data_IF_453879004064
#
_entry.id   IF_453879004064
#
_cell.length_a   1.000
_cell.length_b   1.000
_cell.length_c   1.000
_cell.angle_alpha   90.00
_cell.angle_beta   90.00
_cell.angle_gamma   90.00
#
_symmetry.space_group_name_H-M   'P 1'
#
loop_
_entity.id
_entity.type
_entity.pdbx_description
1 polymer ?
#
# COMPACT_ATOMS: atom_id res chain seq x y z
N UNK A 1 -2.58 -11.99 19.88
CA UNK A 1 -2.63 -10.87 18.74
C UNK A 1 -1.45 -10.56 18.11
N UNK A 2 -1.38 -10.35 17.09
CA UNK A 2 -0.31 -9.49 16.36
C UNK A 2 -0.13 -8.50 16.44
N UNK A 3 1.11 -7.64 16.85
CA UNK A 3 1.29 -6.65 16.98
C UNK A 3 1.13 -5.57 16.00
N UNK A 4 0.50 -4.71 15.91
CA UNK A 4 -0.34 -3.50 14.31
C UNK A 4 0.10 -2.51 14.36
N UNK A 5 0.42 -2.26 12.97
CA UNK A 5 1.05 -1.49 12.19
C UNK A 5 -0.34 -0.70 11.89
N UNK A 6 -0.25 0.61 12.31
CA UNK A 6 -0.98 1.74 11.92
C UNK A 6 -0.79 2.64 10.71
N UNK A 7 -1.40 2.57 9.95
CA UNK A 7 -0.92 3.38 8.68
C UNK A 7 -1.98 4.66 8.16
N UNK A 8 -0.92 5.61 7.62
CA UNK A 8 -1.84 6.64 6.92
C UNK A 8 -1.53 6.78 5.42
N UNK A 9 -1.65 6.74 4.53
CA UNK A 9 -1.61 7.07 2.99
C UNK A 9 -2.35 8.60 2.59
N UNK A 10 -1.49 8.85 2.51
CA UNK A 10 -1.62 10.74 1.68
C UNK A 10 -0.88 10.41 -0.07
N UNK A 11 -1.90 11.29 -0.80
CA UNK A 11 -1.17 11.59 -2.18
C UNK A 11 -1.38 13.30 -2.42
N UNK A 12 -0.68 13.19 -3.43
CA UNK A 12 -0.45 14.76 -4.26
C UNK A 12 -0.41 14.97 -5.79
N UNK A 13 -0.82 15.68 -6.53
CA UNK A 13 -0.84 15.93 -7.97
C UNK A 13 -1.56 14.85 -8.69
N UNK A 14 -2.81 14.27 -8.11
CA UNK A 14 -3.51 13.42 -8.83
C UNK A 14 -4.46 14.10 -9.24
N UNK A 15 -4.89 13.81 -10.66
CA UNK A 15 -5.99 14.21 -11.03
C UNK A 15 -7.34 13.61 -10.51
N UNK A 16 -8.42 14.14 -10.58
CA UNK A 16 -9.54 13.81 -10.23
C UNK A 16 -9.88 12.18 -10.43
N UNK A 17 -9.68 11.87 -12.02
CA UNK A 17 -9.96 10.85 -12.41
C UNK A 17 -8.89 9.79 -11.63
N UNK A 18 -7.83 10.10 -11.59
CA UNK A 18 -6.67 9.03 -10.46
C UNK A 18 -6.94 8.76 -9.35
N UNK A 19 -7.70 10.24 -8.77
CA UNK A 19 -8.20 10.20 -7.14
C UNK A 19 -9.45 9.26 -7.19
N UNK A 20 -10.28 9.21 -8.07
CA UNK A 20 -11.55 8.51 -8.12
C UNK A 20 -10.71 6.79 -8.28
N UNK A 21 -10.10 7.00 -9.13
CA UNK A 21 -9.49 4.98 -9.26
C UNK A 21 -8.67 4.57 -8.28
N UNK A 22 -8.04 5.24 -7.75
CA UNK A 22 -7.30 4.91 -6.15
C UNK A 22 -8.25 4.99 -5.25
N UNK A 23 -9.33 6.21 -4.80
CA UNK A 23 -10.06 5.91 -3.80
C UNK A 23 -11.06 4.37 -3.93
N UNK A 24 -11.22 4.23 -5.00
CA UNK A 24 -12.10 2.79 -5.78
C UNK A 24 -11.38 1.59 -5.39
N UNK A 25 -10.44 1.64 -6.09
CA UNK A 25 -9.14 0.22 -5.49
C UNK A 25 -9.02 0.44 -4.22
N UNK A 26 -9.26 1.34 -3.04
CA UNK A 26 -8.89 1.29 -1.74
C UNK A 26 -9.77 1.11 -1.02
N UNK A 27 -11.76 1.65 -1.25
CA UNK A 27 -12.99 1.51 -0.45
C UNK A 27 -13.49 0.49 -0.73
N UNK A 28 -13.35 -0.24 -2.04
CA UNK A 28 -13.99 -1.06 -2.13
C UNK A 28 -14.17 -2.33 -1.75
N UNK A 29 -15.06 -2.85 -0.68
CA UNK A 29 -15.50 -3.66 -0.01
C UNK A 29 -14.77 -4.79 -0.81
N UNK A 30 -14.19 -5.84 -0.19
CA UNK A 30 -13.74 -6.89 -0.51
C UNK A 30 -13.54 -8.35 0.25
N UNK A 31 -13.72 -9.04 -0.10
CA UNK A 31 -14.19 -10.81 0.61
C UNK A 31 -12.63 -11.09 1.00
N UNK A 32 -12.21 -12.31 2.02
CA UNK A 32 -10.99 -12.41 2.36
C UNK A 32 -10.00 -13.63 0.44
N UNK A 33 -8.80 -12.82 0.43
CA UNK A 33 -8.07 -13.06 -0.28
C UNK A 33 -8.68 -11.66 -1.63
N UNK A 34 -9.19 -11.33 -1.77
CA UNK A 34 -9.15 -9.93 -3.08
C UNK A 34 -8.95 -8.37 -2.20
N UNK A 35 -8.07 -8.01 -1.20
CA UNK A 35 -8.25 -7.17 -0.14
C UNK A 35 -6.87 -6.12 -1.40
N UNK A 36 -7.03 -5.15 -0.97
CA UNK A 36 -6.09 -3.99 -2.21
C UNK A 36 -4.36 -4.10 -2.35
N UNK A 37 -4.12 -4.75 -1.24
CA UNK A 37 -2.54 -4.84 -1.23
C UNK A 37 -2.45 -6.30 -2.22
N UNK A 38 -3.24 -6.81 -2.32
CA UNK A 38 -3.31 -8.14 -3.77
C UNK A 38 -3.66 -7.12 -4.83
N UNK A 39 -4.80 -6.26 -4.78
CA UNK A 39 -5.12 -5.60 -5.76
C UNK A 39 -3.64 -4.93 -7.08
N UNK A 40 -2.82 -4.37 -5.64
CA UNK A 40 -1.67 -3.82 -6.00
C UNK A 40 -1.00 -4.79 -6.33
N UNK A 41 -0.19 -5.44 -5.60
CA UNK A 41 0.86 -6.30 -5.86
C UNK A 41 0.28 -7.93 -5.87
N UNK A 42 -0.05 -8.48 -6.28
CA UNK A 42 -0.76 -9.94 -6.31
C UNK A 42 0.33 -10.95 -6.21
N UNK A 43 0.15 -12.34 -4.96
CA UNK A 43 1.35 -13.33 -5.01
C UNK A 43 1.05 -14.36 -6.84
N UNK A 44 2.26 -14.97 -6.76
CA UNK A 44 1.91 -15.84 -7.85
C UNK A 44 0.57 -16.80 -7.57
N UNK A 45 -0.05 -16.99 -9.14
CA UNK A 45 -0.99 -18.23 -9.12
C UNK A 45 -0.52 -19.64 -8.62
N UNK A 46 -1.15 -20.70 -7.97
CA UNK A 46 -0.63 -21.70 -7.54
C UNK A 46 -0.09 -22.16 -6.83
N UNK A 47 0.15 -20.89 -5.48
CA UNK A 47 0.72 -20.70 -4.63
C UNK A 47 0.00 -21.83 -2.89
N UNK A 48 0.68 -22.55 -2.65
CA UNK A 48 0.10 -23.06 -1.30
C UNK A 48 -0.36 -21.85 -0.30
N UNK A 49 -1.09 -22.23 0.82
CA UNK A 49 -1.22 -21.29 1.92
C UNK A 49 -0.09 -20.78 2.54
N UNK A 50 0.84 -21.68 2.76
CA UNK A 50 2.26 -21.33 3.31
C UNK A 50 3.12 -20.51 2.61
N UNK A 51 2.97 -21.02 1.71
CA UNK A 51 3.86 -20.09 0.40
C UNK A 51 3.35 -18.58 0.24
N UNK A 52 2.15 -18.63 0.02
CA UNK A 52 1.25 -17.68 0.04
C UNK A 52 1.72 -16.62 1.33
N UNK A 53 1.63 -17.20 2.05
CA UNK A 53 1.89 -16.27 3.55
C UNK A 53 3.18 -15.95 3.64
N UNK A 54 4.42 -16.56 3.28
CA UNK A 54 5.88 -16.99 3.37
C UNK A 54 5.85 -15.53 2.05
N UNK A 55 5.24 -15.59 0.90
CA UNK A 55 5.07 -14.44 -0.32
C UNK A 55 4.90 -13.10 0.31
N UNK A 56 3.92 -12.92 1.27
CA UNK A 56 3.21 -11.60 1.59
C UNK A 56 4.40 -11.72 2.55
N UNK A 57 4.88 -11.85 3.47
CA UNK A 57 5.81 -11.49 4.55
C UNK A 57 6.95 -10.71 3.66
N UNK A 58 7.57 -11.30 2.64
CA UNK A 58 8.79 -10.65 1.67
C UNK A 58 8.27 -9.92 0.79
N UNK A 59 6.70 -9.75 0.48
CA UNK A 59 6.91 -8.78 -0.26
C UNK A 59 5.87 -7.95 0.17
N UNK A 60 4.79 -8.12 0.87
CA UNK A 60 4.21 -6.99 1.84
C UNK A 60 4.99 -6.29 2.70
N UNK A 61 5.71 -6.93 3.50
CA UNK A 61 5.87 -6.95 4.40
C UNK A 61 4.75 -7.19 5.86
N UNK A 62 3.85 -7.52 5.26
CA UNK A 62 2.57 -7.59 6.44
C UNK A 62 2.16 -9.34 6.37
N UNK A 63 1.73 -9.86 7.02
CA UNK A 63 1.19 -10.86 7.36
C UNK A 63 -0.33 -11.01 6.66
N UNK A 64 -0.87 -10.69 6.35
CA UNK A 64 -2.24 -10.18 5.78
C UNK A 64 -2.51 -8.98 5.22
N UNK A 65 -3.52 -8.80 4.38
CA UNK A 65 -3.94 -7.85 3.48
C UNK A 65 -4.43 -6.52 4.54
N UNK A 66 -5.19 -5.40 4.51
CA UNK A 66 -5.38 -4.34 5.30
C UNK A 66 -6.53 -4.42 6.19
N UNK A 67 -6.70 -4.55 7.31
CA UNK A 67 -7.41 -5.08 8.37
C UNK A 67 -8.02 -2.95 8.95
N UNK A 68 -9.44 -2.80 8.63
CA UNK A 68 -10.02 -1.73 8.80
C UNK A 68 -11.76 -2.07 9.42
N UNK A 69 -12.02 -1.52 10.66
CA UNK A 69 -13.33 -1.10 10.53
C UNK A 69 -14.14 -0.12 9.86
N UNK A 70 -13.44 0.41 8.98
CA UNK A 70 -14.33 1.55 8.82
C UNK A 70 -13.75 1.63 6.85
N UNK A 71 -14.37 1.39 6.31
CA UNK A 71 -14.00 0.62 4.92
C UNK A 71 -13.58 1.89 4.33
N UNK A 72 -14.12 3.60 4.49
CA UNK A 72 -13.96 4.23 3.69
C UNK A 72 -13.04 5.51 3.80
N UNK A 73 -11.57 5.36 4.21
CA UNK A 73 -10.26 5.49 3.97
C UNK A 73 -9.19 5.02 3.66
N UNK A 74 -8.29 5.37 2.93
CA UNK A 74 -6.76 5.21 3.57
C UNK A 74 -5.85 5.60 3.83
N UNK A 75 -6.86 6.89 4.41
CA UNK A 75 -6.17 7.44 5.26
C UNK A 75 -5.90 7.37 6.78
N UNK A 76 -6.74 6.11 7.10
CA UNK A 76 -5.78 5.11 8.00
C UNK A 76 -6.82 3.92 8.33
N UNK A 77 -5.53 2.76 8.08
CA UNK A 77 -5.80 1.65 8.29
C UNK A 77 -4.80 0.35 9.17
N UNK A 78 -4.98 -0.88 8.99
CA UNK A 78 -4.57 -1.14 10.04
C UNK A 78 -3.53 -2.45 9.31
N UNK A 79 -2.36 -2.81 9.31
CA UNK A 79 -1.65 -3.70 8.76
C UNK A 79 -1.12 -4.95 10.20
N UNK A 80 -0.79 -6.20 9.73
CA UNK A 80 0.21 -6.76 10.65
C UNK A 80 1.20 -6.33 11.01
N UNK A 81 2.26 -6.87 11.81
CA UNK A 81 3.30 -6.28 11.91
C UNK A 81 4.15 -5.17 11.61
N UNK A 82 4.09 -4.82 10.01
CA UNK A 82 4.83 -3.69 9.66
C UNK A 82 3.80 -2.95 8.54
N UNK A 83 4.33 -1.85 8.34
CA UNK A 83 3.77 -1.07 7.09
C UNK A 83 3.96 -1.68 5.60
N UNK A 84 2.64 -1.57 5.60
CA UNK A 84 2.81 -1.97 3.43
C UNK A 84 3.43 -1.34 2.39
N UNK A 85 5.12 -1.23 2.90
CA UNK A 85 5.65 -0.02 2.23
C UNK A 85 6.12 -0.56 0.56
N UNK A 86 6.33 -2.10 0.24
CA UNK A 86 6.57 -2.35 -1.00
C UNK A 86 5.37 -2.34 -1.71
N UNK A 87 4.15 -2.52 -0.99
CA UNK A 87 2.60 -2.19 -1.99
C UNK A 87 3.09 -0.82 -2.32
N UNK A 88 2.76 -0.07 -1.42
CA UNK A 88 3.10 1.82 -1.55
C UNK A 88 3.92 1.89 -2.40
N UNK A 89 5.35 1.19 -2.83
CA UNK A 89 6.06 1.39 -3.68
C UNK A 89 5.46 0.94 -5.15
N UNK A 90 4.91 -0.42 -5.40
CA UNK A 90 3.97 -0.74 -6.86
C UNK A 90 2.82 0.33 -6.86
N UNK A 91 2.26 0.90 -5.92
CA UNK A 91 1.27 1.91 -6.90
C UNK A 91 1.92 2.91 -6.80
N UNK A 92 3.15 3.46 -6.41
CA UNK A 92 3.62 4.63 -7.29
C UNK A 92 4.09 4.42 -8.18
N UNK A 93 4.69 2.85 -9.01
CA UNK A 93 5.19 2.86 -10.28
C UNK A 93 3.83 3.07 -11.11
N UNK A 94 2.71 2.11 -10.91
CA UNK A 94 1.20 2.82 -11.31
C UNK A 94 0.94 4.68 -11.73
N UNK A 95 1.18 5.03 -10.58
CA UNK A 95 0.61 6.43 -10.85
C UNK A 95 2.16 7.54 -10.80
N UNK A 96 2.95 7.48 -12.00
CA UNK A 96 4.54 8.21 -12.06
C UNK A 96 4.05 9.56 -12.08
N UNK A 97 3.26 10.30 -11.76
CA UNK A 97 2.73 11.61 -11.39
C UNK A 97 2.52 12.08 -10.11
N UNK A 98 2.46 10.74 -9.31
CA UNK A 98 1.36 10.99 -8.07
C UNK A 98 2.69 11.05 -6.84
N UNK A 99 2.85 11.73 -5.85
CA UNK A 99 3.83 11.77 -4.56
C UNK A 99 2.54 11.13 -4.15
N UNK A 100 2.95 10.03 -3.43
CA UNK A 100 2.61 8.95 -2.17
C UNK A 100 3.29 9.38 -0.93
N UNK A 101 3.16 9.52 -0.06
CA UNK A 101 3.10 9.38 1.52
C UNK A 101 2.89 8.67 2.38
N UNK A 102 3.65 7.43 3.07
CA UNK A 102 2.82 6.62 3.82
C UNK A 102 3.59 6.89 5.27
N UNK A 103 2.87 7.30 6.24
CA UNK A 103 2.92 7.35 7.67
C UNK A 103 2.51 6.13 8.46
N UNK A 104 3.51 5.82 9.43
CA UNK A 104 2.91 4.68 10.20
C UNK A 104 3.47 4.39 11.68
N UNK A 105 2.90 3.56 12.43
CA UNK A 105 3.18 3.35 14.05
C UNK A 105 3.01 1.92 14.66
N UNK A 106 4.35 1.56 14.97
CA UNK A 106 4.42 0.09 15.18
C UNK A 106 3.97 0.13 17.05
N UNK A 107 2.58 -0.56 17.20
CA UNK A 107 2.29 -0.82 18.41
C UNK A 107 3.32 -1.65 19.36
N UNK A 108 4.03 -0.54 20.46
CA UNK A 108 4.65 -1.26 21.44
C UNK A 108 5.87 -0.22 21.48
N UNK A 109 6.24 0.20 20.61
CA UNK A 109 7.86 0.65 19.57
C UNK A 109 8.24 2.04 19.94
N UNK A 110 7.06 2.93 20.28
CA UNK A 110 7.12 4.69 19.83
C UNK A 110 8.19 4.99 18.68
N UNK A 111 7.96 4.09 17.80
CA UNK A 111 8.68 4.27 16.52
C UNK A 111 7.60 4.89 15.57
N UNK A 112 7.32 6.29 15.24
CA UNK A 112 7.22 7.45 14.68
C UNK A 112 7.89 7.37 13.42
N UNK A 113 7.62 6.84 12.01
CA UNK A 113 8.12 6.75 11.01
C UNK A 113 7.30 7.31 9.93
N UNK A 114 8.13 7.82 8.86
CA UNK A 114 7.64 8.80 7.76
C UNK A 114 8.42 8.43 6.54
N UNK A 115 7.73 7.52 5.55
CA UNK A 115 8.32 7.48 4.41
C UNK A 115 7.78 8.16 3.10
N UNK A 116 8.79 8.74 2.61
CA UNK A 116 7.90 9.55 1.23
C UNK A 116 8.50 9.06 -0.68
N UNK A 117 7.80 8.38 -0.43
CA UNK A 117 8.05 8.16 -2.60
C UNK A 117 7.97 9.16 -3.35
N UNK A 118 8.92 9.18 -3.55
CA UNK A 118 9.26 10.47 -4.81
C UNK A 118 9.49 9.99 -6.06
N UNK A 119 9.06 9.58 -6.75
CA UNK A 119 9.57 8.92 -8.35
C UNK A 119 9.50 10.18 -9.15
N UNK A 120 10.94 10.61 -9.21
CA UNK A 120 11.22 11.79 -10.23
C UNK A 120 11.71 10.84 -11.59
N UNK A 121 10.62 11.09 -12.38
CA UNK A 121 11.59 11.09 -13.96
C UNK A 121 11.69 12.29 -14.35
N UNK A 122 13.46 11.94 -14.89
CA UNK A 122 14.40 13.37 -15.40
C UNK A 122 13.61 12.79 -16.45
N UNK A 123 13.02 13.31 -17.27
CA UNK A 123 12.63 13.50 -18.72
C UNK A 123 13.82 14.29 -19.04
N UNK A 124 15.23 13.68 -19.49
CA UNK A 124 16.37 14.52 -20.98
C UNK A 124 15.38 14.20 -22.25
N UNK A 125 14.51 15.86 -22.49
CA UNK A 125 14.50 15.56 -23.80
C UNK A 125 15.78 16.35 -24.67
N UNK A 126 16.49 15.14 -25.15
CA UNK A 126 17.51 15.67 -26.41
C UNK A 126 16.83 16.29 -27.42
N UNK A 127 16.68 17.87 -27.55
CA UNK A 127 16.28 18.41 -28.64
C UNK A 127 17.71 18.23 -29.35
N UNK A 128 17.15 17.66 -30.68
CA UNK A 128 17.50 17.32 -32.16
C UNK A 128 17.28 18.92 -32.90
#
# INVERSE_FOLDING_TARGET
MPNWSTNSLFWKNATPEQEEEINSLMTQKYEEGDGPLRRILPPPKGLSAEEEHRWRCQNWNTKWDIDTDDYNSWSCFLTAWSPPIPVVIELSKKYPNISFILKYELEGDAVLGQTVFKMVFLTIKHMI
#
